data_IF_347649547529
#
_entry.id   IF_347649547529
#
_cell.length_a   1.000
_cell.length_b   1.000
_cell.length_c   1.000
_cell.angle_alpha   90.00
_cell.angle_beta   90.00
_cell.angle_gamma   90.00
#
_symmetry.space_group_name_H-M   'P 1'
#
loop_
_entity.id
_entity.type
_entity.pdbx_description
1 polymer ?
#
# COMPACT_ATOMS: atom_id res chain seq x y z
N UNK A 1 7.69 25.24 6.65
CA UNK A 1 6.85 24.91 7.95
C UNK A 1 7.54 23.83 8.23
N UNK A 2 7.54 23.83 9.78
CA UNK A 2 8.33 22.68 10.51
C UNK A 2 7.52 21.35 10.20
N UNK A 3 7.30 20.25 9.39
CA UNK A 3 6.67 19.18 9.89
C UNK A 3 7.23 18.37 10.64
N UNK A 4 6.70 17.31 11.43
CA UNK A 4 7.13 16.63 12.10
C UNK A 4 7.62 15.54 11.20
N UNK A 5 8.74 14.45 11.91
CA UNK A 5 9.49 13.55 11.06
C UNK A 5 8.96 12.81 10.15
N UNK A 6 7.46 12.35 10.43
CA UNK A 6 6.45 11.30 9.25
C UNK A 6 6.36 12.41 8.21
N UNK A 7 5.67 13.57 8.72
CA UNK A 7 5.04 14.22 7.49
C UNK A 7 6.51 14.91 6.41
N UNK A 8 7.48 15.32 7.01
CA UNK A 8 8.85 15.65 5.90
C UNK A 8 8.73 14.34 5.29
N UNK A 9 9.41 12.94 5.11
CA UNK A 9 9.30 11.98 5.33
C UNK A 9 8.06 11.95 3.64
N UNK A 10 7.40 11.97 3.45
CA UNK A 10 5.82 11.89 2.94
C UNK A 10 5.47 13.39 2.78
N UNK A 11 5.91 14.73 2.41
CA UNK A 11 5.66 15.93 2.04
C UNK A 11 5.39 15.93 0.52
N UNK A 12 5.86 14.79 -0.07
CA UNK A 12 5.03 14.77 -1.50
C UNK A 12 3.75 14.81 -1.70
N UNK A 13 2.66 13.84 -0.60
CA UNK A 13 1.25 13.52 -0.05
C UNK A 13 0.86 14.63 0.10
N UNK A 14 1.42 15.59 0.97
CA UNK A 14 1.13 16.79 1.44
C UNK A 14 0.30 18.56 0.49
N UNK A 15 1.29 18.49 -0.19
CA UNK A 15 1.51 19.59 -1.02
C UNK A 15 2.65 19.18 -2.66
N UNK A 16 3.06 17.64 -3.17
CA UNK A 16 3.87 17.73 -4.13
C UNK A 16 5.25 17.82 -3.65
N UNK A 17 5.76 18.36 -2.44
CA UNK A 17 7.20 18.83 -2.03
C UNK A 17 7.76 18.09 -2.49
N UNK A 18 8.96 18.11 -2.58
CA UNK A 18 10.07 16.87 -2.84
C UNK A 18 10.35 16.44 -1.78
N UNK A 19 10.85 14.86 -1.43
CA UNK A 19 10.62 13.95 -0.51
C UNK A 19 12.65 14.11 -0.10
N UNK A 20 13.11 13.67 0.89
CA UNK A 20 14.16 13.07 1.34
C UNK A 20 14.96 11.65 0.72
N UNK A 21 15.97 11.48 0.06
CA UNK A 21 16.53 10.62 -0.33
C UNK A 21 16.40 9.28 0.20
N UNK A 22 16.09 8.96 1.59
CA UNK A 22 16.08 8.05 2.25
C UNK A 22 14.15 8.02 2.71
N UNK A 23 13.49 8.97 2.03
CA UNK A 23 12.03 8.75 2.27
C UNK A 23 11.76 7.18 1.76
N UNK A 24 10.54 6.53 2.26
CA UNK A 24 9.62 5.82 1.84
C UNK A 24 9.60 5.67 0.48
N UNK A 25 9.94 4.22 -0.37
CA UNK A 25 9.97 4.69 -1.66
C UNK A 25 8.28 5.28 -2.28
N UNK A 26 7.26 4.46 -1.63
CA UNK A 26 5.86 5.47 -2.13
C UNK A 26 5.95 6.88 -1.99
N UNK A 27 6.75 7.17 -1.09
CA UNK A 27 6.55 8.82 -1.42
C UNK A 27 7.22 9.35 -2.42
N UNK A 28 7.86 8.63 -3.19
CA UNK A 28 8.42 9.10 -4.49
C UNK A 28 7.42 8.85 -5.75
N UNK A 29 6.12 8.47 -5.54
CA UNK A 29 4.83 7.56 -6.01
C UNK A 29 4.28 8.95 -6.95
N UNK A 30 3.94 10.23 -6.11
CA UNK A 30 3.48 11.17 -6.69
C UNK A 30 4.27 12.34 -7.57
N UNK A 31 5.38 11.93 -6.96
CA UNK A 31 6.76 13.02 -7.84
C UNK A 31 7.19 12.17 -9.45
N UNK A 32 7.00 11.07 -9.38
CA UNK A 32 7.03 10.36 -10.47
C UNK A 32 6.18 10.87 -11.31
N UNK A 33 4.57 10.31 -10.90
CA UNK A 33 3.48 10.58 -11.64
C UNK A 33 3.28 12.29 -12.13
N UNK A 34 3.88 12.93 -10.79
CA UNK A 34 3.63 14.61 -10.85
C UNK A 34 4.64 14.92 -12.97
N UNK A 35 5.76 14.26 -12.73
CA UNK A 35 7.04 14.64 -13.67
C UNK A 35 6.36 13.72 -15.35
N UNK A 36 5.80 12.68 -15.38
CA UNK A 36 5.23 12.13 -16.29
C UNK A 36 4.16 13.14 -16.98
N UNK A 37 3.68 13.75 -16.21
CA UNK A 37 2.38 14.94 -16.69
C UNK A 37 2.96 15.88 -17.01
N UNK A 38 3.34 16.52 -16.10
CA UNK A 38 3.75 18.15 -16.32
C UNK A 38 5.26 17.92 -17.19
N UNK A 39 5.81 16.96 -16.62
CA UNK A 39 7.00 17.26 -17.87
C UNK A 39 7.44 16.19 -18.41
N UNK A 40 6.18 15.83 -18.80
CA UNK A 40 6.28 14.93 -20.25
C UNK A 40 7.12 13.84 -20.24
N UNK A 41 7.58 13.06 -18.84
CA UNK A 41 8.58 12.36 -19.12
C UNK A 41 8.00 10.63 -19.34
N UNK A 42 8.75 9.69 -19.09
CA UNK A 42 8.21 7.88 -19.06
C UNK A 42 8.81 7.03 -17.79
N UNK A 43 9.21 8.16 -16.91
CA UNK A 43 9.81 7.32 -15.62
C UNK A 43 9.18 6.31 -15.08
N UNK A 44 9.45 5.24 -14.90
CA UNK A 44 9.30 4.09 -14.00
C UNK A 44 7.93 3.82 -12.59
N UNK A 45 6.44 3.88 -13.15
CA UNK A 45 6.04 4.32 -11.89
C UNK A 45 6.15 3.16 -10.50
N UNK A 46 5.99 3.50 -9.22
CA UNK A 46 5.99 2.86 -8.28
C UNK A 46 4.40 1.92 -7.90
N UNK A 47 4.60 1.14 -7.49
CA UNK A 47 3.25 -0.41 -7.77
C UNK A 47 2.68 -0.14 -6.29
N UNK A 48 3.48 0.61 -5.11
CA UNK A 48 2.20 0.47 -4.16
C UNK A 48 1.55 1.47 -4.21
N UNK A 49 0.41 0.83 -3.72
CA UNK A 49 -1.31 1.32 -3.52
C UNK A 49 -1.70 1.68 -1.95
N UNK A 50 -1.50 3.30 -1.80
CA UNK A 50 -1.79 3.52 0.03
C UNK A 50 -3.45 3.37 0.13
N UNK A 51 -3.71 3.07 1.15
CA UNK A 51 -5.11 3.26 1.71
C UNK A 51 -5.92 4.50 1.05
N UNK A 52 -7.00 4.78 0.98
CA UNK A 52 -7.65 5.77 1.35
C UNK A 52 -7.41 6.66 2.01
N UNK A 53 -7.40 6.40 3.24
CA UNK A 53 -7.16 7.28 4.40
C UNK A 53 -6.28 7.66 4.85
N UNK A 54 -4.70 7.34 4.06
CA UNK A 54 -4.02 6.93 4.28
C UNK A 54 -3.05 8.73 4.27
N UNK A 55 -3.67 9.75 3.37
CA UNK A 55 -3.74 11.04 3.25
C UNK A 55 -3.79 11.82 4.57
N UNK A 56 -5.33 11.68 4.49
CA UNK A 56 -5.68 12.00 6.00
C UNK A 56 -4.84 11.80 7.40
N UNK A 57 -4.68 10.20 7.51
CA UNK A 57 -3.92 9.85 8.64
C UNK A 57 -2.88 10.51 8.68
N UNK A 58 -2.00 10.91 7.10
CA UNK A 58 -1.00 11.97 7.31
C UNK A 58 -0.70 13.39 7.92
N UNK A 59 -2.05 13.89 7.68
CA UNK A 59 -2.65 15.36 7.49
C UNK A 59 -2.45 15.22 9.74
N UNK A 60 -3.51 14.30 10.01
CA UNK A 60 -3.68 14.21 11.36
C UNK A 60 -1.72 13.83 12.04
N UNK A 61 -1.14 12.90 11.74
CA UNK A 61 0.22 12.91 12.19
C UNK A 61 1.06 13.67 11.90
N UNK A 62 1.23 14.90 10.54
CA UNK A 62 2.04 15.92 10.68
C UNK A 62 1.81 16.93 11.58
N UNK A 63 0.44 17.26 12.38
CA UNK A 63 -0.04 17.87 13.13
C UNK A 63 -1.17 19.13 12.16
N UNK A 64 -1.37 18.60 11.57
CA UNK A 64 -2.11 19.24 10.42
C UNK A 64 -3.65 18.46 10.00
N UNK A 65 -4.47 18.29 11.26
CA UNK A 65 -5.82 18.05 10.97
C UNK A 65 -7.04 18.69 11.00
N UNK A 66 -6.52 20.17 11.06
CA UNK A 66 -7.11 21.35 10.85
C UNK A 66 -7.54 21.21 9.08
N UNK A 67 -7.26 20.66 8.73
CA UNK A 67 -6.71 20.98 7.17
C UNK A 67 -6.73 20.35 6.45
N UNK A 68 -7.50 19.29 6.91
CA UNK A 68 -7.31 17.47 6.33
C UNK A 68 -8.70 18.06 4.93
N UNK A 69 -8.05 17.73 3.66
CA UNK A 69 -9.03 17.99 2.08
C UNK A 69 -8.62 16.80 1.66
N UNK A 70 -10.03 16.00 0.74
CA UNK A 70 -9.96 14.89 0.14
C UNK A 70 -10.19 15.84 -1.17
N UNK A 71 -10.54 17.01 -1.46
CA UNK A 71 -10.50 17.61 -2.28
C UNK A 71 -9.53 18.42 -3.00
N UNK A 72 -8.29 18.40 -3.94
CA UNK A 72 -7.27 19.28 -4.10
C UNK A 72 -7.32 20.64 -4.40
N UNK A 73 -8.48 20.99 -4.95
CA UNK A 73 -8.95 22.68 -4.93
C UNK A 73 -9.08 22.93 -3.63
N UNK A 74 -9.56 22.64 -2.18
CA UNK A 74 -9.92 23.18 -0.86
C UNK A 74 -8.12 22.84 0.12
N UNK A 75 -7.16 22.52 -0.63
CA UNK A 75 -5.88 23.00 -0.24
C UNK A 75 -5.74 24.65 0.19
N UNK A 76 -5.40 24.84 1.69
CA UNK A 76 -5.25 26.70 2.02
C UNK A 76 -4.36 26.92 1.00
N UNK A 77 -4.15 27.96 0.64
CA UNK A 77 -3.59 28.77 -0.33
C UNK A 77 -2.09 28.84 0.23
N UNK A 78 -2.13 29.20 1.44
CA UNK A 78 -0.51 29.16 2.39
C UNK A 78 0.25 27.93 2.21
N UNK A 79 -0.06 26.41 1.96
CA UNK A 79 0.69 25.65 1.23
C UNK A 79 0.77 25.53 -0.18
N UNK A 80 0.43 25.85 -1.05
CA UNK A 80 0.43 25.70 -2.41
C UNK A 80 1.75 25.92 -3.22
N UNK A 81 2.24 24.74 -3.02
CA UNK A 81 3.60 24.46 -4.03
C UNK A 81 2.88 25.10 -5.50
N UNK A 82 3.87 25.51 -6.72
CA UNK A 82 4.19 25.36 -7.74
C UNK A 82 2.90 24.00 -8.62
N UNK A 83 4.17 23.09 -8.03
CA UNK A 83 3.31 21.59 -8.66
C UNK A 83 2.09 21.29 -8.03
N UNK A 84 1.78 22.04 -6.88
CA UNK A 84 0.33 21.95 -6.71
C UNK A 84 -0.04 22.62 -7.04
N UNK A 85 -0.43 23.94 -7.25
CA UNK A 85 -0.89 24.91 -8.24
C UNK A 85 -1.13 24.56 -9.60
N UNK A 86 -0.30 23.61 -10.30
CA UNK A 86 -0.37 23.09 -12.00
C UNK A 86 -1.57 21.75 -11.64
N UNK A 87 -1.09 21.32 -10.48
CA UNK A 87 -2.02 20.09 -10.05
C UNK A 87 -3.62 20.63 -9.76
N UNK A 88 -3.87 21.79 -9.30
CA UNK A 88 -5.60 22.30 -8.93
C UNK A 88 -5.95 22.84 -10.87
N UNK A 89 -4.75 23.48 -11.33
CA UNK A 89 -5.53 23.94 -12.84
C UNK A 89 -5.66 23.08 -13.24
N UNK A 90 -5.17 21.68 -13.33
CA UNK A 90 -5.16 20.30 -14.31
C UNK A 90 -6.56 19.67 -13.69
N UNK A 91 -6.94 20.07 -12.98
CA UNK A 91 -8.27 19.54 -12.18
C UNK A 91 -9.19 20.10 -12.61
N UNK A 92 -8.98 21.46 -12.29
CA UNK A 92 -10.40 22.52 -12.97
C UNK A 92 -10.28 22.27 -14.15
N UNK A 93 -9.09 22.12 -15.10
CA UNK A 93 -9.62 22.11 -16.59
C UNK A 93 -9.32 20.50 -16.95
N UNK A 94 -9.70 19.46 -16.46
CA UNK A 94 -9.90 17.85 -16.87
C UNK A 94 -10.52 17.91 -18.31
N UNK A 95 -11.46 18.67 -18.68
CA UNK A 95 -12.68 18.25 -19.50
C UNK A 95 -11.82 18.46 -21.01
N UNK A 96 -10.43 19.65 -20.97
CA UNK A 96 -9.75 19.90 -22.19
C UNK A 96 -8.67 19.60 -22.01
N UNK A 97 -8.48 18.53 -21.16
CA UNK A 97 -6.93 18.08 -21.54
C UNK A 97 -7.48 17.04 -22.62
N UNK A 98 -6.03 16.44 -23.41
CA UNK A 98 -5.81 15.28 -24.22
C UNK A 98 -6.02 14.27 -23.35
N UNK A 99 -6.52 13.32 -24.13
CA UNK A 99 -6.82 12.03 -23.24
C UNK A 99 -5.74 11.38 -22.72
N UNK A 100 -4.24 11.25 -22.88
CA UNK A 100 -2.96 10.68 -22.32
C UNK A 100 -2.86 11.27 -21.34
N UNK A 101 -3.10 13.12 -21.25
CA UNK A 101 -2.61 13.99 -20.43
C UNK A 101 -4.28 13.58 -19.23
N UNK A 102 -5.56 13.09 -19.57
CA UNK A 102 -6.61 12.58 -18.88
C UNK A 102 -6.04 11.09 -17.27
N UNK A 103 -5.31 10.67 -18.48
CA UNK A 103 -5.08 8.85 -17.78
C UNK A 103 -4.08 9.46 -16.67
N UNK A 104 -2.73 10.50 -17.20
CA UNK A 104 -1.64 10.44 -16.58
C UNK A 104 -2.39 11.44 -14.91
N UNK A 105 -3.47 12.18 -15.25
CA UNK A 105 -3.89 12.87 -14.26
C UNK A 105 -4.65 11.75 -13.08
N UNK A 106 -5.35 11.19 -13.53
CA UNK A 106 -5.28 10.47 -12.66
C UNK A 106 -4.79 9.16 -12.28
N UNK A 107 -4.27 9.20 -12.47
CA UNK A 107 -2.93 8.41 -12.13
C UNK A 107 -2.12 9.00 -11.06
N UNK A 108 -1.83 10.39 -11.26
CA UNK A 108 -1.30 11.40 -10.25
C UNK A 108 -2.43 11.61 -9.08
N UNK A 109 -3.23 11.74 -9.04
CA UNK A 109 -4.77 11.77 -8.02
C UNK A 109 -4.80 10.22 -7.26
N UNK A 110 -4.48 9.44 -8.01
CA UNK A 110 -4.45 7.98 -7.23
C UNK A 110 -3.17 7.94 -6.60
N UNK A 111 -2.03 8.38 -6.87
CA UNK A 111 -0.36 8.30 -6.45
C UNK A 111 -0.73 9.31 -5.26
N UNK A 112 -1.62 10.07 -4.83
CA UNK A 112 -2.02 11.43 -4.09
C UNK A 112 -2.96 10.79 -2.85
N UNK A 113 -3.69 9.40 -3.32
CA UNK A 113 -4.85 8.86 -2.38
C UNK A 113 -6.05 10.01 -2.97
N UNK A 114 -5.90 10.52 -3.76
CA UNK A 114 -6.91 11.58 -4.12
C UNK A 114 -8.00 10.65 -4.59
N UNK A 115 -8.70 9.44 -4.41
CA UNK A 115 -9.02 8.43 -5.38
C UNK A 115 -10.72 8.64 -5.86
N UNK A 116 -11.64 9.42 -4.58
CA UNK A 116 -12.79 9.94 -4.92
C UNK A 116 -12.65 11.04 -6.15
N UNK A 117 -12.05 11.97 -6.31
CA UNK A 117 -11.69 13.27 -7.45
C UNK A 117 -11.17 12.48 -9.17
N UNK A 118 -10.35 11.41 -8.47
CA UNK A 118 -9.99 10.19 -9.80
C UNK A 118 -10.68 9.53 -10.46
N UNK A 119 -12.48 9.13 -9.46
CA UNK A 119 -12.97 8.36 -9.73
C UNK A 119 -13.98 8.97 -10.52
N UNK A 120 -14.19 10.21 -9.87
CA UNK A 120 -15.56 10.72 -10.61
C UNK A 120 -15.22 12.25 -11.59
N UNK A 121 -14.19 12.45 -11.98
CA UNK A 121 -13.07 13.01 -13.36
C UNK A 121 -13.49 12.09 -14.35
N UNK A 122 -12.61 10.53 -13.82
CA UNK A 122 -12.63 9.16 -14.95
C UNK A 122 -13.94 9.00 -15.16
N UNK A 123 -15.34 9.12 -14.25
CA UNK A 123 -16.24 8.38 -14.65
C UNK A 123 -17.31 9.53 -15.46
N UNK A 124 -17.00 10.92 -15.39
CA UNK A 124 -17.44 11.87 -16.46
C UNK A 124 -16.96 11.89 -17.44
N UNK A 125 -16.22 10.63 -17.92
CA UNK A 125 -15.23 10.50 -19.25
C UNK A 125 -15.74 10.11 -20.00
N UNK A 126 -16.06 10.50 -21.61
CA UNK A 126 -16.97 9.40 -22.33
C UNK A 126 -15.88 8.51 -22.75
N UNK A 127 -15.82 7.27 -23.45
CA UNK A 127 -15.12 6.11 -23.81
C UNK A 127 -15.81 5.33 -25.08
N UNK A 128 -16.06 6.57 -25.57
CA UNK A 128 -16.81 6.20 -26.75
C UNK A 128 -15.52 6.21 -27.94
N UNK A 129 -14.42 6.16 -27.95
CA UNK A 129 -13.24 6.34 -29.12
C UNK A 129 -12.57 5.26 -28.60
N UNK A 130 -12.13 4.00 -29.14
CA UNK A 130 -11.20 2.94 -28.86
C UNK A 130 -9.76 3.54 -29.12
N UNK A 131 -9.30 4.04 -28.26
CA UNK A 131 -8.02 4.48 -28.35
C UNK A 131 -7.10 4.01 -27.01
N UNK A 132 -5.97 3.92 -26.76
CA UNK A 132 -5.40 3.25 -25.61
C UNK A 132 -5.65 3.78 -24.72
N UNK A 133 -5.46 5.26 -24.91
CA UNK A 133 -5.86 6.43 -23.72
C UNK A 133 -6.92 6.27 -23.19
N UNK A 134 -8.60 5.76 -23.84
CA UNK A 134 -9.06 5.66 -23.30
C UNK A 134 -9.23 4.63 -22.56
N UNK A 135 -8.84 3.42 -22.49
CA UNK A 135 -8.34 2.21 -21.93
C UNK A 135 -7.80 2.47 -20.26
N UNK A 136 -6.89 3.08 -20.41
CA UNK A 136 -6.28 3.08 -19.52
C UNK A 136 -6.90 4.71 -18.36
N UNK A 137 -7.50 5.78 -19.04
CA UNK A 137 -8.48 6.00 -18.50
C UNK A 137 -9.68 5.07 -17.65
N UNK A 138 -10.11 4.20 -18.25
CA UNK A 138 -10.93 3.10 -17.93
C UNK A 138 -10.41 2.78 -16.40
N UNK A 139 -9.24 2.02 -16.76
CA UNK A 139 -8.05 1.47 -15.82
C UNK A 139 -8.06 1.95 -14.48
N UNK A 140 -7.45 3.62 -14.89
CA UNK A 140 -7.41 4.24 -13.48
C UNK A 140 -8.69 4.50 -12.63
N UNK A 141 -9.74 4.71 -13.29
CA UNK A 141 -11.04 4.90 -13.08
C UNK A 141 -11.85 3.66 -12.29
N UNK A 142 -11.44 2.54 -12.47
CA UNK A 142 -11.82 1.04 -12.06
C UNK A 142 -10.75 1.13 -10.80
N UNK A 143 -9.19 1.71 -10.68
CA UNK A 143 -8.62 1.64 -10.18
C UNK A 143 -9.03 1.77 -8.70
N UNK A 144 -9.15 3.25 -9.11
CA UNK A 144 -9.70 4.58 -7.89
C UNK A 144 -10.90 3.46 -7.09
N UNK A 145 -12.13 3.19 -8.12
CA UNK A 145 -12.93 2.78 -7.58
C UNK A 145 -12.63 1.71 -6.26
N UNK A 146 -11.79 0.56 -7.26
CA UNK A 146 -10.97 -1.10 -6.47
C UNK A 146 -10.56 -0.06 -4.87
N UNK A 147 -10.25 1.18 -5.00
CA UNK A 147 -9.36 1.70 -3.54
C UNK A 147 -10.66 2.62 -2.78
N UNK A 148 -11.68 2.54 -2.99
CA UNK A 148 -12.68 3.31 -2.51
C UNK A 148 -13.40 2.22 -1.99
N UNK A 149 -13.33 0.54 -2.64
CA UNK A 149 -14.52 -0.37 -2.52
C UNK A 149 -13.61 -1.26 -0.75
N UNK A 150 -15.07 -1.06 0.04
CA UNK A 150 -14.92 -1.55 1.62
C UNK A 150 -14.65 -0.52 2.37
N UNK A 151 -14.53 0.96 2.22
CA UNK A 151 -14.26 1.70 2.77
C UNK A 151 -15.39 2.78 3.19
N UNK A 152 -16.78 1.85 2.61
CA UNK A 152 -17.80 2.71 2.73
C UNK A 152 -18.15 4.09 1.86
N UNK A 153 -17.09 4.28 0.76
CA UNK A 153 -17.63 4.78 0.02
C UNK A 153 -18.24 4.72 -1.33
N UNK A 154 -18.05 2.94 -1.57
CA UNK A 154 -19.04 2.87 -2.82
C UNK A 154 -19.02 1.52 -2.38
N UNK A 155 -20.44 0.74 -2.24
CA UNK A 155 -20.64 -0.65 -2.08
C UNK A 155 -20.79 -1.16 -2.59
N UNK A 156 -21.07 -1.34 -4.40
CA UNK A 156 -21.03 -2.23 -5.86
C UNK A 156 -19.50 -1.73 -6.31
N UNK A 157 -18.50 -2.86 -6.27
CA UNK A 157 -17.61 -2.87 -7.23
C UNK A 157 -17.49 -4.05 -8.08
N UNK A 158 -17.17 -3.48 -9.18
CA UNK A 158 -16.85 -4.74 -10.24
C UNK A 158 -15.78 -5.14 -10.68
N UNK A 159 -15.34 -6.05 -11.17
CA UNK A 159 -13.78 -6.26 -11.84
C UNK A 159 -14.19 -6.15 -13.54
N UNK A 160 -15.38 -5.88 -13.94
CA UNK A 160 -16.14 -6.18 -15.64
C UNK A 160 -14.70 -5.33 -16.13
N UNK A 161 -14.99 -4.21 -15.77
CA UNK A 161 -13.86 -3.10 -16.43
C UNK A 161 -12.58 -3.34 -17.24
N UNK A 162 -12.14 -4.52 -16.06
CA UNK A 162 -10.98 -4.78 -16.65
C UNK A 162 -11.19 -5.78 -17.04
N UNK A 163 -12.38 -6.99 -17.56
CA UNK A 163 -12.55 -7.55 -17.96
C UNK A 163 -12.56 -6.76 -20.15
N UNK A 164 -13.25 -6.21 -19.66
CA UNK A 164 -13.30 -5.41 -21.16
C UNK A 164 -12.10 -4.73 -21.68
N UNK A 165 -11.42 -3.90 -20.33
CA UNK A 165 -10.40 -3.52 -21.13
C UNK A 165 -9.08 -4.76 -22.04
N UNK A 166 -9.30 -5.94 -21.61
CA UNK A 166 -8.78 -7.00 -21.70
C UNK A 166 -9.25 -7.71 -23.07
N UNK A 167 -10.42 -7.35 -23.61
CA UNK A 167 -11.06 -7.91 -24.28
C UNK A 167 -10.76 -7.14 -25.42
N UNK A 168 -10.90 -5.57 -25.25
CA UNK A 168 -10.94 -4.26 -26.60
C UNK A 168 -9.78 -3.70 -26.91
N UNK A 169 -8.39 -3.85 -25.91
CA UNK A 169 -7.61 -2.97 -26.45
C UNK A 169 -6.61 -4.15 -26.89
N UNK A 170 -5.42 -3.27 -27.80
CA UNK A 170 -4.56 -4.31 -28.33
C UNK A 170 -3.68 -5.27 -28.19
N UNK A 171 -3.91 -6.32 -28.46
CA UNK A 171 -3.68 -7.71 -27.27
C UNK A 171 -1.86 -7.48 -26.73
N UNK A 172 -1.31 -6.66 -27.84
CA UNK A 172 0.46 -6.10 -27.46
C UNK A 172 0.57 -5.33 -26.96
N UNK A 173 -0.24 -4.32 -26.33
CA UNK A 173 -0.38 -3.45 -25.39
C UNK A 173 0.05 -3.53 -23.75
N UNK A 174 0.63 -2.42 -22.93
CA UNK A 174 1.03 -2.58 -21.87
C UNK A 174 -0.46 -2.36 -20.93
N UNK A 175 -1.64 -1.95 -21.59
CA UNK A 175 -2.99 -1.55 -20.51
C UNK A 175 -3.48 -3.02 -20.92
N UNK A 176 -3.69 -4.32 -21.93
CA UNK A 176 -4.19 -5.28 -22.00
C UNK A 176 -3.26 -6.50 -20.69
N UNK A 177 -1.97 -6.35 -20.46
CA UNK A 177 -0.83 -6.25 -19.32
C UNK A 177 -1.28 -6.51 -18.27
N UNK A 178 -1.97 -4.86 -17.68
CA UNK A 178 -2.85 -4.66 -16.49
C UNK A 178 -3.84 -4.63 -16.42
N UNK A 179 -4.44 -4.99 -17.48
CA UNK A 179 -5.95 -5.45 -17.36
C UNK A 179 -6.10 -7.36 -17.10
N UNK A 180 -5.13 -8.28 -17.72
CA UNK A 180 -4.70 -9.17 -17.41
C UNK A 180 -4.53 -9.86 -15.87
N UNK A 181 -3.21 -9.11 -15.29
CA UNK A 181 -3.09 -8.93 -14.31
C UNK A 181 -3.72 -8.36 -12.63
N UNK A 182 -5.17 -7.69 -13.00
CA UNK A 182 -5.84 -7.27 -12.44
C UNK A 182 -7.25 -8.75 -12.25
N UNK A 183 -6.82 -9.34 -13.11
CA UNK A 183 -7.80 -10.66 -13.69
C UNK A 183 -7.86 -11.60 -12.94
N UNK A 184 -5.90 -11.89 -12.73
CA UNK A 184 -5.41 -12.80 -11.86
C UNK A 184 -6.18 -12.51 -10.22
N UNK A 185 -5.66 -11.10 -10.20
CA UNK A 185 -5.88 -10.29 -8.75
C UNK A 185 -7.43 -10.74 -8.32
N UNK A 186 -8.10 -10.75 -9.00
CA UNK A 186 -9.69 -10.77 -8.77
C UNK A 186 -9.89 -12.08 -8.38
N UNK A 187 -9.19 -12.96 -9.08
CA UNK A 187 -9.78 -14.82 -9.03
C UNK A 187 -8.93 -14.89 -7.55
N UNK A 188 -7.66 -14.37 -7.37
CA UNK A 188 -6.95 -15.04 -5.87
C UNK A 188 -7.62 -14.41 -4.61
N UNK A 189 -7.79 -13.17 -4.70
CA UNK A 189 -8.38 -12.68 -3.40
C UNK A 189 -9.50 -12.25 -3.37
N UNK A 190 -10.79 -12.77 -4.25
CA UNK A 190 -11.92 -12.14 -3.94
C UNK A 190 -12.59 -13.54 -4.54
N UNK A 191 -12.42 -14.14 -5.34
CA UNK A 191 -13.29 -15.44 -5.87
C UNK A 191 -13.00 -16.37 -5.45
N UNK A 192 -11.49 -16.53 -5.31
CA UNK A 192 -10.63 -17.57 -4.35
C UNK A 192 -10.65 -19.00 -5.61
N UNK A 193 -10.87 -18.71 -7.14
CA UNK A 193 -10.85 -19.75 -7.69
C UNK A 193 -9.31 -19.71 -8.60
N UNK A 194 -9.08 -20.94 -7.86
CA UNK A 194 -7.68 -21.12 -8.69
C UNK A 194 -7.78 -21.67 -10.11
N UNK A 195 -8.76 -22.32 -10.64
CA UNK A 195 -8.82 -22.68 -11.72
C UNK A 195 -8.32 -21.51 -12.83
N UNK A 196 -9.57 -20.79 -12.55
CA UNK A 196 -9.84 -19.08 -13.27
C UNK A 196 -8.36 -18.31 -13.19
N UNK A 197 -8.07 -18.24 -11.95
CA UNK A 197 -6.71 -17.78 -11.68
C UNK A 197 -5.77 -18.16 -12.62
N UNK A 198 -5.17 -19.49 -12.74
CA UNK A 198 -4.36 -20.01 -13.28
C UNK A 198 -4.76 -19.99 -15.05
N UNK A 199 -5.72 -19.86 -15.08
CA UNK A 199 -6.39 -19.63 -16.88
C UNK A 199 -5.64 -18.44 -16.89
N UNK A 200 -6.22 -17.09 -16.15
CA UNK A 200 -5.34 -16.20 -16.24
C UNK A 200 -4.23 -15.50 -16.45
N UNK A 201 -2.82 -16.65 -15.60
CA UNK A 201 -1.59 -16.65 -15.72
C UNK A 201 -1.57 -17.20 -16.66
N UNK A 202 -2.00 -17.78 -17.82
CA UNK A 202 -1.70 -18.53 -18.75
C UNK A 202 -1.60 -17.20 -20.19
N UNK A 203 -2.99 -16.58 -19.58
CA UNK A 203 -3.22 -15.74 -20.68
C UNK A 203 -2.23 -14.19 -20.62
N UNK A 204 -1.75 -14.06 -19.78
CA UNK A 204 -0.82 -13.00 -18.93
C UNK A 204 0.42 -13.45 -19.70
N UNK A 205 1.06 -14.28 -19.65
CA UNK A 205 2.24 -15.18 -19.63
C UNK A 205 2.29 -14.52 -21.63
N UNK A 206 1.04 -15.17 -22.27
CA UNK A 206 1.23 -14.93 -23.66
C UNK A 206 0.91 -13.52 -23.81
N UNK A 207 0.98 -12.73 -23.43
CA UNK A 207 1.14 -11.22 -23.39
C UNK A 207 3.09 -10.99 -23.44
N UNK A 208 3.17 -11.13 -21.93
CA UNK A 208 4.44 -10.80 -21.45
C UNK A 208 5.57 -11.52 -22.73
N UNK A 209 5.71 -12.88 -22.93
CA UNK A 209 6.16 -13.87 -23.31
C UNK A 209 5.91 -13.41 -24.77
N UNK A 210 5.29 -12.98 -25.83
CA UNK A 210 5.49 -12.45 -26.84
C UNK A 210 6.56 -10.98 -27.30
N UNK A 211 7.53 -11.41 -28.21
CA UNK A 211 8.36 -10.42 -28.85
C UNK A 211 7.33 -9.38 -29.72
N UNK A 212 5.84 -9.49 -29.86
CA UNK A 212 5.17 -8.35 -30.16
C UNK A 212 5.05 -6.94 -28.80
N UNK A 213 5.02 -7.53 -27.84
CA UNK A 213 4.65 -6.10 -26.50
C UNK A 213 6.25 -5.59 -26.92
N UNK A 214 6.31 -4.50 -26.95
CA UNK A 214 7.52 -3.60 -27.30
C UNK A 214 7.91 -2.98 -26.08
N UNK A 215 8.76 -3.70 -25.03
CA UNK A 215 8.43 -3.49 -23.85
C UNK A 215 10.31 -3.08 -23.55
N UNK A 216 11.09 -2.30 -22.86
CA UNK A 216 13.12 -2.00 -23.01
C UNK A 216 13.23 -3.35 -21.60
N UNK A 217 14.24 -3.50 -22.09
CA UNK A 217 15.11 -5.03 -20.78
C UNK A 217 14.11 -5.04 -19.23
N UNK A 218 14.65 -3.57 -18.80
CA UNK A 218 13.97 -2.97 -17.37
C UNK A 218 12.36 -3.29 -17.00
N UNK A 219 11.85 -2.88 -17.89
CA UNK A 219 10.69 -3.38 -18.05
C UNK A 219 9.78 -4.64 -18.43
N UNK A 220 10.30 -5.09 -18.84
CA UNK A 220 10.49 -7.07 -18.88
C UNK A 220 10.89 -7.12 -17.39
N UNK A 221 11.89 -7.66 -17.00
CA UNK A 221 12.68 -7.78 -15.59
C UNK A 221 11.35 -7.33 -14.57
N UNK A 222 10.83 -6.01 -14.90
CA UNK A 222 9.75 -5.66 -13.54
C UNK A 222 8.31 -6.22 -13.92
N UNK A 223 8.40 -6.73 -15.11
CA UNK A 223 7.15 -7.39 -15.47
C UNK A 223 7.31 -8.83 -15.01
N UNK A 224 8.02 -9.28 -15.48
CA UNK A 224 8.20 -11.06 -14.82
C UNK A 224 8.54 -11.06 -13.67
N UNK A 225 9.19 -10.43 -13.36
CA UNK A 225 9.26 -10.34 -11.38
C UNK A 225 7.63 -10.08 -10.40
N UNK A 226 7.24 -9.38 -11.16
CA UNK A 226 5.60 -9.00 -10.79
C UNK A 226 4.67 -10.33 -11.34
N UNK A 227 4.86 -10.64 -12.29
CA UNK A 227 4.37 -12.32 -12.59
C UNK A 227 4.55 -12.98 -12.13
N UNK A 228 5.57 -13.72 -11.62
CA UNK A 228 6.46 -14.60 -10.42
C UNK A 228 5.69 -14.90 -8.92
N UNK A 229 5.91 -13.49 -8.40
CA UNK A 229 5.07 -13.27 -7.46
C UNK A 229 3.56 -13.07 -7.87
N UNK A 230 3.03 -12.93 -8.36
CA UNK A 230 1.28 -13.15 -8.45
C UNK A 230 1.22 -14.97 -8.40
N UNK A 231 2.17 -15.49 -9.15
CA UNK A 231 1.84 -16.62 -9.85
C UNK A 231 1.69 -17.79 -8.71
N UNK A 232 3.19 -17.39 -7.88
CA UNK A 232 3.34 -18.11 -6.84
C UNK A 232 2.11 -18.36 -5.88
N UNK A 233 0.80 -17.76 -5.88
CA UNK A 233 -0.20 -17.71 -4.98
C UNK A 233 -1.25 -19.09 -5.73
N UNK A 234 -0.67 -20.10 -7.33
CA UNK A 234 -1.34 -20.72 -7.72
C UNK A 234 -1.02 -22.00 -7.02
N UNK A 235 0.45 -22.21 -6.94
CA UNK A 235 1.01 -23.63 -6.11
C UNK A 235 0.55 -23.12 -4.59
N UNK A 236 0.13 -22.09 -4.06
CA UNK A 236 -0.09 -22.05 -2.44
C UNK A 236 -1.41 -22.44 -2.39
N UNK A 237 -2.81 -21.97 -2.84
CA UNK A 237 -4.05 -22.42 -3.09
C UNK A 237 -3.69 -24.02 -3.44
N UNK A 238 -3.14 -24.79 -4.23
CA UNK A 238 -2.88 -26.31 -4.07
C UNK A 238 -2.21 -26.64 -2.99
N UNK A 239 -1.73 -26.20 -2.02
CA UNK A 239 -0.40 -26.74 -0.92
C UNK A 239 0.59 -27.25 -1.59
N UNK A 240 1.22 -26.92 -2.62
CA UNK A 240 1.99 -27.49 -3.17
C UNK A 240 3.54 -26.33 -2.54
N UNK A 241 4.53 -26.90 -2.05
CA UNK A 241 5.21 -26.25 -0.71
C UNK A 241 6.70 -25.88 -1.94
N UNK A 242 6.95 -27.21 -2.22
CA UNK A 242 8.47 -26.53 -3.65
C UNK A 242 7.89 -25.89 -4.61
N UNK A 243 6.50 -25.66 -4.96
CA UNK A 243 6.64 -25.65 -6.16
C UNK A 243 6.83 -23.71 -5.56
N UNK A 244 5.71 -23.32 -4.93
CA UNK A 244 5.74 -21.87 -4.44
C UNK A 244 7.12 -21.20 -3.68
N UNK A 245 8.09 -22.38 -3.06
CA UNK A 245 9.27 -21.91 -3.28
C UNK A 245 10.25 -21.10 -4.67
N UNK A 246 10.07 -22.25 -5.42
CA UNK A 246 11.10 -21.99 -6.74
C UNK A 246 9.82 -20.95 -7.69
N UNK A 247 9.05 -20.73 -7.45
CA UNK A 247 8.42 -19.59 -8.30
C UNK A 247 8.93 -18.34 -7.61
N UNK A 248 8.43 -18.27 -6.18
CA UNK A 248 9.29 -17.15 -5.15
C UNK A 248 10.89 -16.41 -5.38
N UNK A 249 11.68 -17.57 -5.78
CA UNK A 249 12.80 -17.51 -6.27
C UNK A 249 12.99 -16.78 -7.41
N UNK A 250 12.41 -17.28 -8.59
CA UNK A 250 11.86 -16.35 -9.63
C UNK A 250 11.81 -15.19 -9.64
N UNK A 251 10.70 -14.71 -8.75
CA UNK A 251 10.55 -13.17 -8.60
C UNK A 251 11.52 -12.62 -8.22
N UNK A 252 12.31 -13.01 -6.85
CA UNK A 252 13.42 -12.69 -6.55
C UNK A 252 14.56 -12.55 -7.21
N UNK A 253 14.59 -13.23 -8.10
CA UNK A 253 15.68 -13.34 -9.36
C UNK A 253 15.69 -11.98 -10.25
N UNK A 254 14.46 -12.25 -10.51
CA UNK A 254 14.06 -10.78 -11.58
C UNK A 254 14.02 -9.60 -10.76
N UNK A 255 13.42 -8.91 -9.84
CA UNK A 255 13.59 -8.42 -8.71
C UNK A 255 15.30 -7.32 -8.68
N UNK A 256 15.73 -8.16 -8.47
CA UNK A 256 17.62 -8.60 -8.43
C UNK A 256 17.84 -8.01 -9.62
N UNK A 257 18.07 -8.87 -10.25
CA UNK A 257 18.54 -8.29 -12.08
C UNK A 257 18.05 -7.13 -12.28
N UNK A 258 16.85 -6.71 -12.44
CA UNK A 258 16.31 -5.34 -12.44
C UNK A 258 17.35 -4.09 -12.01
N UNK A 259 17.68 -4.04 -10.64
CA UNK A 259 18.20 -3.16 -9.59
C UNK A 259 20.01 -2.97 -10.46
N UNK A 260 20.45 -4.51 -11.16
CA UNK A 260 21.49 -4.47 -11.89
C UNK A 260 21.61 -3.51 -12.96
N UNK A 261 20.55 -4.20 -13.69
CA UNK A 261 20.16 -3.22 -15.05
C UNK A 261 20.17 -1.82 -14.86
N UNK A 262 19.31 -1.70 -13.99
CA UNK A 262 19.08 -0.13 -13.73
C UNK A 262 20.57 0.46 -13.80
N UNK A 263 21.16 -0.06 -12.87
CA UNK A 263 22.77 0.26 -12.13
C UNK A 263 23.44 0.43 -13.47
N UNK A 264 23.58 0.07 -14.58
CA UNK A 264 24.23 0.05 -15.70
C UNK A 264 23.27 0.65 -17.23
N UNK A 265 22.28 0.33 -17.40
CA UNK A 265 21.54 1.26 -18.58
C UNK A 265 21.20 2.73 -18.07
N UNK A 266 21.00 3.10 -16.86
CA UNK A 266 20.75 4.87 -16.59
C UNK A 266 21.86 5.44 -15.63
N UNK A 267 22.86 5.06 -15.44
CA UNK A 267 23.91 5.38 -14.34
C UNK A 267 24.08 6.91 -15.10
N UNK A 268 24.44 7.20 -16.22
CA UNK A 268 24.64 8.56 -16.45
C UNK A 268 23.14 8.83 -16.89
N UNK A 269 21.99 8.71 -16.30
CA UNK A 269 20.54 9.65 -16.88
C UNK A 269 20.34 10.46 -15.63
N UNK A 270 19.73 11.78 -16.28
CA UNK A 270 19.24 13.01 -14.73
C UNK A 270 18.63 12.32 -14.00
N UNK A 271 17.94 11.18 -14.62
CA UNK A 271 16.38 10.81 -13.62
C UNK A 271 16.81 9.22 -13.24
N UNK A 272 18.03 9.16 -12.96
CA UNK A 272 18.45 7.70 -12.53
C UNK A 272 17.80 7.42 -10.73
N UNK A 273 17.79 8.29 -9.97
CA UNK A 273 17.39 7.97 -8.64
C UNK A 273 15.93 7.63 -9.06
N UNK A 274 15.32 8.15 -9.61
CA UNK A 274 13.71 7.54 -10.32
C UNK A 274 13.69 6.05 -10.81
N UNK A 275 14.84 5.65 -11.32
CA UNK A 275 14.99 4.40 -12.07
C UNK A 275 15.25 3.25 -10.96
N UNK A 276 16.22 4.19 -9.87
CA UNK A 276 16.80 3.32 -8.96
C UNK A 276 15.43 2.64 -7.76
N UNK A 277 15.41 4.30 -7.32
CA UNK A 277 14.20 3.84 -6.76
C UNK A 277 12.98 2.83 -6.81
N UNK A 278 12.62 2.79 -8.16
CA UNK A 278 11.00 1.92 -8.72
C UNK A 278 12.21 0.54 -9.02
N UNK A 279 13.14 0.22 -9.63
CA UNK A 279 13.60 -1.41 -9.35
C UNK A 279 13.87 -1.58 -7.59
N UNK A 280 14.29 -0.27 -6.88
CA UNK A 280 14.47 -0.92 -5.60
C UNK A 280 13.20 -1.72 -4.89
N UNK A 281 11.79 -0.44 -5.40
CA UNK A 281 10.49 -0.94 -5.01
C UNK A 281 9.93 -1.82 -5.41
N UNK A 282 10.58 -2.74 -6.97
CA UNK A 282 9.90 -4.37 -6.92
C UNK A 282 10.55 -4.94 -5.51
N UNK A 283 11.32 -4.71 -5.89
CA UNK A 283 12.28 -5.80 -4.33
C UNK A 283 11.45 -5.29 -3.33
N UNK A 284 11.25 -5.07 -3.01
CA UNK A 284 10.16 -4.70 -1.51
C UNK A 284 8.77 -5.84 -1.40
N UNK A 285 7.97 -5.60 -1.92
CA UNK A 285 6.71 -6.56 -2.06
C UNK A 285 7.11 -8.20 -2.41
N UNK A 286 8.78 -8.52 -3.33
CA UNK A 286 9.04 -9.68 -3.32
C UNK A 286 9.44 -10.09 -1.57
N UNK A 287 10.19 -9.89 -1.34
CA UNK A 287 11.39 -9.65 0.09
C UNK A 287 10.11 -9.82 1.11
N UNK A 288 8.70 -8.58 0.90
CA UNK A 288 7.33 -9.27 1.92
C UNK A 288 7.11 -10.35 1.83
N UNK A 289 6.78 -11.10 0.40
CA UNK A 289 6.07 -11.97 -0.15
C UNK A 289 7.29 -13.47 0.33
N UNK A 290 8.65 -13.12 0.21
CA UNK A 290 9.47 -14.08 0.61
C UNK A 290 9.09 -14.15 1.76
N UNK A 291 9.19 -13.39 3.31
CA UNK A 291 9.25 -13.12 4.44
C UNK A 291 7.82 -14.37 4.89
N UNK A 292 6.52 -14.24 3.96
CA UNK A 292 5.53 -14.45 4.25
C UNK A 292 5.46 -16.21 4.03
N UNK A 293 6.03 -16.14 2.80
CA UNK A 293 6.12 -17.85 2.41
C UNK A 293 6.89 -18.49 3.77
N UNK A 294 8.41 -17.65 3.68
CA UNK A 294 9.29 -18.47 5.00
C UNK A 294 8.50 -18.84 5.97
N UNK A 295 7.47 -18.10 6.73
CA UNK A 295 6.50 -18.09 8.07
C UNK A 295 5.45 -19.27 7.85
N UNK A 296 4.93 -19.26 6.52
CA UNK A 296 3.78 -20.33 6.11
C UNK A 296 4.92 -21.71 5.76
N UNK A 297 5.96 -21.53 5.50
CA UNK A 297 6.83 -23.34 5.05
C UNK A 297 6.96 -23.35 6.78
N UNK A 298 7.20 -22.05 7.85
CA UNK A 298 7.77 -23.11 9.16
C UNK A 298 9.29 -22.47 9.11
N UNK A 299 9.96 -21.76 8.14
CA UNK A 299 11.12 -21.68 8.04
C UNK A 299 11.56 -20.15 8.67
N UNK A 300 11.77 -20.12 9.61
CA UNK A 300 11.59 -18.94 10.69
C UNK A 300 13.21 -18.31 10.30
N UNK A 301 13.97 -18.96 10.09
CA UNK A 301 15.64 -18.42 9.85
C UNK A 301 15.25 -17.42 8.85
N UNK A 302 14.83 -18.07 7.40
CA UNK A 302 14.67 -17.60 6.37
C UNK A 302 13.60 -16.19 6.53
N UNK A 303 12.30 -16.28 6.83
CA UNK A 303 11.59 -15.43 7.11
C UNK A 303 12.63 -13.81 8.20
N UNK A 304 13.94 -14.37 8.84
CA UNK A 304 14.48 -13.63 9.40
C UNK A 304 14.84 -12.50 8.63
N UNK A 305 15.98 -13.61 7.97
CA UNK A 305 16.72 -13.11 6.93
C UNK A 305 16.36 -11.97 5.70
N UNK A 306 15.14 -12.57 5.58
CA UNK A 306 14.12 -11.60 4.76
C UNK A 306 13.55 -10.52 4.98
N UNK A 307 13.11 -10.39 6.25
CA UNK A 307 12.47 -9.06 6.50
C UNK A 307 13.08 -8.00 7.18
N UNK A 308 15.02 -8.90 7.62
CA UNK A 308 15.84 -8.17 8.14
C UNK A 308 16.23 -6.92 6.37
N UNK A 309 16.61 -8.08 5.84
CA UNK A 309 17.09 -7.99 4.38
C UNK A 309 15.89 -6.33 3.38
N UNK A 310 14.90 -6.42 4.13
CA UNK A 310 13.33 -5.87 3.32
C UNK A 310 13.93 -4.39 4.13
N UNK A 311 14.31 -4.73 5.76
CA UNK A 311 14.08 -3.24 6.21
C UNK A 311 15.55 -2.38 6.08
N UNK A 312 16.30 -3.74 6.04
CA UNK A 312 17.61 -2.63 5.58
C UNK A 312 17.37 -2.19 3.61
N UNK A 313 16.60 -2.44 2.98
CA UNK A 313 16.35 -1.90 1.44
C UNK A 313 15.79 -0.24 1.83
N UNK A 314 14.52 -0.19 2.82
CA UNK A 314 13.90 1.22 2.65
C UNK A 314 13.88 1.07 4.49
N UNK A 315 14.80 1.92 5.77
CA UNK A 315 14.68 1.72 7.03
C UNK A 315 13.91 2.83 7.41
N UNK A 316 13.18 3.54 6.69
CA UNK A 316 12.58 4.85 7.08
C UNK A 316 10.67 3.96 6.67
N UNK A 317 10.73 3.12 6.13
CA UNK A 317 8.93 2.92 5.92
C UNK A 317 8.64 1.97 6.92
N UNK A 318 7.25 2.15 8.02
CA UNK A 318 6.94 1.62 9.27
C UNK A 318 6.64 0.23 8.82
N UNK A 319 6.13 -0.13 7.72
CA UNK A 319 5.51 -1.40 7.42
C UNK A 319 6.87 -2.57 7.61
N UNK A 320 7.81 -2.32 7.47
CA UNK A 320 9.19 -3.15 7.22
C UNK A 320 9.25 -3.32 8.90
N UNK A 321 9.05 -2.63 9.44
CA UNK A 321 9.44 -2.81 11.26
C UNK A 321 8.24 -3.28 11.19
N UNK A 322 7.00 -3.38 10.90
CA UNK A 322 6.12 -4.43 11.48
C UNK A 322 6.03 -5.55 10.97
N UNK A 323 6.58 -6.15 9.92
CA UNK A 323 6.85 -7.33 9.17
C UNK A 323 8.10 -8.10 9.79
N UNK A 324 9.17 -7.50 10.53
CA UNK A 324 10.14 -8.13 11.30
C UNK A 324 9.83 -8.39 12.41
N UNK A 325 9.02 -7.28 13.12
CA UNK A 325 8.37 -7.50 14.77
C UNK A 325 7.51 -8.92 14.56
N UNK A 326 6.81 -8.97 13.23
CA UNK A 326 6.32 -10.48 13.39
C UNK A 326 6.69 -11.54 13.46
N UNK A 327 7.53 -11.49 12.42
CA UNK A 327 8.84 -12.71 12.37
C UNK A 327 9.48 -12.82 13.87
N UNK A 328 9.63 -11.70 14.63
CA UNK A 328 9.89 -12.16 15.91
C UNK A 328 9.55 -12.40 17.02
N UNK A 329 7.74 -12.09 16.93
CA UNK A 329 7.10 -12.59 17.20
C UNK A 329 6.94 -14.22 17.12
N UNK A 330 6.91 -14.79 16.40
CA UNK A 330 6.69 -16.15 15.45
C UNK A 330 8.03 -16.81 15.97
N UNK A 331 8.91 -15.96 16.44
CA UNK A 331 10.40 -17.01 17.07
C UNK A 331 10.45 -16.64 18.32
N UNK A 332 9.40 -16.28 19.19
CA UNK A 332 9.19 -16.17 20.51
C UNK A 332 10.71 -14.59 20.68
N UNK A 333 10.87 -13.84 20.00
CA UNK A 333 11.57 -13.38 20.32
C UNK A 333 11.27 -11.56 20.97
N UNK A 334 10.23 -11.73 22.02
CA UNK A 334 9.21 -11.14 22.21
C UNK A 334 10.29 -9.27 22.50
N UNK A 335 11.40 -9.17 23.16
CA UNK A 335 11.90 -7.92 22.84
C UNK A 335 12.42 -7.66 22.03
N UNK A 336 12.95 -7.80 20.64
CA UNK A 336 13.02 -7.76 19.33
C UNK A 336 11.81 -7.00 19.04
N UNK A 337 10.95 -7.79 19.06
CA UNK A 337 9.96 -7.63 18.17
C UNK A 337 8.76 -5.89 19.01
N UNK A 338 9.32 -6.13 20.19
CA UNK A 338 9.02 -4.67 20.67
C UNK A 338 9.74 -3.20 20.33
N UNK A 339 10.61 -3.63 19.92
CA UNK A 339 11.82 -3.12 19.69
C UNK A 339 11.79 -2.51 18.21
N UNK A 340 11.15 -2.92 17.01
CA UNK A 340 10.64 -3.50 15.89
C UNK A 340 9.15 -2.47 15.47
N UNK A 341 8.40 -2.91 16.61
CA UNK A 341 7.50 -2.24 16.18
C UNK A 341 7.56 -0.76 16.62
N UNK A 342 8.09 -0.43 17.92
CA UNK A 342 8.80 0.90 18.71
C UNK A 342 9.01 1.21 17.60
N UNK A 343 9.64 0.91 16.35
CA UNK A 343 10.64 1.94 15.76
C UNK A 343 9.09 2.19 14.59
N UNK A 344 8.96 1.11 14.02
CA UNK A 344 7.12 1.55 13.08
C UNK A 344 6.40 2.59 14.14
N UNK A 345 6.30 2.42 15.41
CA UNK A 345 5.36 3.56 15.62
C UNK A 345 6.10 4.80 15.81
N UNK A 346 7.48 4.71 15.68
CA UNK A 346 8.30 6.29 15.73
C UNK A 346 8.36 7.04 14.48
N UNK A 347 8.40 5.95 13.37
CA UNK A 347 8.79 6.42 11.85
C UNK A 347 6.92 7.15 11.42
N UNK A 348 5.67 6.51 12.25
CA UNK A 348 4.45 6.81 12.17
C UNK A 348 3.90 6.13 10.85
N UNK A 349 2.86 6.69 9.68
CA UNK A 349 2.09 6.26 8.69
C UNK A 349 2.91 5.76 7.66
N UNK A 350 2.71 4.54 7.02
CA UNK A 350 1.40 4.00 7.61
C UNK A 350 1.47 2.83 8.52
N UNK A 351 0.30 2.48 9.36
CA UNK A 351 -0.19 1.84 10.61
C UNK A 351 0.65 2.07 12.05
N UNK A 352 0.87 3.47 12.35
CA UNK A 352 1.29 3.47 13.27
C UNK A 352 0.22 3.18 14.66
N UNK A 353 -1.60 3.26 14.37
CA UNK A 353 -2.08 2.10 15.35
C UNK A 353 -1.99 1.25 15.44
N UNK A 354 -1.40 0.41 14.65
CA UNK A 354 -1.00 -0.93 14.95
C UNK A 354 0.15 -1.38 15.47
N UNK A 355 1.39 -0.42 15.13
CA UNK A 355 2.63 -0.82 15.69
C UNK A 355 2.77 -0.09 16.92
N UNK A 356 1.73 0.86 17.40
CA UNK A 356 1.54 0.90 19.29
C UNK A 356 0.80 -0.33 19.48
N UNK A 357 -0.23 -0.47 19.02
CA UNK A 357 -0.84 -1.40 19.64
C UNK A 357 -0.07 -3.20 19.64
N UNK A 358 0.48 -3.17 19.05
CA UNK A 358 1.39 -4.67 19.22
C UNK A 358 2.67 -4.34 19.65
N UNK A 359 3.14 -3.22 19.67
CA UNK A 359 4.53 -2.92 20.79
C UNK A 359 4.01 -3.31 21.88
N UNK A 360 2.48 -2.69 22.90
CA UNK A 360 2.10 -2.64 23.83
C UNK A 360 1.47 -3.72 24.55
N UNK A 361 1.46 -4.84 23.20
CA UNK A 361 1.00 -6.41 23.60
C UNK A 361 2.83 -7.04 23.72
N UNK A 362 3.15 -6.62 23.20
CA UNK A 362 4.91 -6.90 23.70
C UNK A 362 5.19 -6.58 25.27
N UNK A 363 5.07 -5.68 25.48
CA UNK A 363 5.16 -4.89 26.53
C UNK A 363 4.07 -5.87 27.78
N UNK A 364 3.33 -5.58 27.61
CA UNK A 364 2.20 -7.18 28.21
C UNK A 364 2.79 -8.23 28.52
N UNK A 365 3.47 -8.77 27.74
CA UNK A 365 4.10 -10.17 27.64
C UNK A 365 5.40 -10.09 28.53
N UNK A 366 6.16 -8.75 28.48
CA UNK A 366 7.21 -8.75 29.47
C UNK A 366 6.74 -8.08 30.72
N UNK A 367 5.81 -8.11 30.84
CA UNK A 367 5.18 -7.26 32.76
C UNK A 367 5.39 -6.21 32.74
N UNK A 368 5.33 -5.42 31.63
CA UNK A 368 5.21 -4.17 31.71
C UNK A 368 3.80 -3.27 31.60
N UNK A 369 2.91 -3.47 32.58
CA UNK A 369 1.36 -3.31 32.43
C UNK A 369 1.24 -1.79 32.08
N UNK A 370 1.64 -1.06 32.84
CA UNK A 370 1.50 0.46 32.84
C UNK A 370 2.27 1.11 31.65
N UNK A 371 3.52 0.78 30.80
CA UNK A 371 3.64 1.19 29.69
C UNK A 371 3.25 0.78 28.40
N UNK A 372 2.45 -0.56 28.34
CA UNK A 372 1.11 -1.19 27.91
C UNK A 372 0.17 -0.22 27.63
N UNK A 373 -0.42 0.14 28.87
CA UNK A 373 -1.58 1.06 29.13
C UNK A 373 -0.96 2.43 27.91
N UNK A 374 -0.32 2.87 28.17
CA UNK A 374 0.05 4.05 27.57
C UNK A 374 0.33 3.91 25.73
N UNK A 375 0.90 2.63 25.33
CA UNK A 375 0.76 2.60 24.33
C UNK A 375 -0.37 1.88 23.35
N UNK A 376 -1.34 1.72 24.35
CA UNK A 376 -2.71 1.20 23.64
C UNK A 376 -3.35 2.59 24.33
N UNK A 377 -2.85 3.51 24.34
CA UNK A 377 -3.98 5.06 24.55
C UNK A 377 -3.30 5.49 23.25
N UNK A 378 -2.23 5.63 23.21
CA UNK A 378 -1.36 5.86 21.67
C UNK A 378 -2.18 5.17 20.50
N UNK A 379 -2.11 3.76 20.17
CA UNK A 379 -3.01 3.43 19.35
C UNK A 379 -4.38 3.75 19.11
N UNK A 380 -4.82 3.96 20.35
CA UNK A 380 -6.87 4.38 20.03
C UNK A 380 -6.66 5.80 19.73
N UNK A 381 -5.86 6.76 19.82
CA UNK A 381 -5.47 8.10 19.65
C UNK A 381 -5.17 8.04 18.08
N UNK A 382 -4.56 7.24 17.31
CA UNK A 382 -4.00 6.76 16.28
C UNK A 382 -5.56 6.60 15.63
N UNK A 383 -6.15 5.23 15.90
CA UNK A 383 -7.31 4.88 15.54
C UNK A 383 -8.27 4.69 16.76
N UNK A 384 -9.73 5.91 16.45
CA UNK A 384 -10.46 6.09 16.98
C UNK A 384 -10.91 4.97 17.44
N UNK A 385 -11.42 4.15 15.83
CA UNK A 385 -12.32 2.87 15.99
C UNK A 385 -11.68 1.77 16.38
N UNK A 386 -10.47 1.46 16.63
CA UNK A 386 -10.25 -0.18 16.97
C UNK A 386 -10.81 -0.70 18.38
N UNK A 387 -11.67 -1.21 18.18
CA UNK A 387 -12.09 -2.17 19.10
C UNK A 387 -11.23 -3.29 20.06
N UNK A 388 -10.32 -3.55 19.50
CA UNK A 388 -9.84 -4.28 20.05
C UNK A 388 -8.24 -3.83 21.55
N UNK A 389 -8.27 -2.11 20.83
CA UNK A 389 -7.41 -1.60 21.34
C UNK A 389 -7.96 -0.69 23.06
N UNK A 390 -9.93 -0.81 22.58
CA UNK A 390 -10.91 -0.27 23.58
C UNK A 390 -11.09 -1.80 24.33
N UNK A 391 -11.06 -2.93 24.05
CA UNK A 391 -10.85 -3.81 24.57
C UNK A 391 -9.87 -4.13 25.80
N UNK A 392 -8.35 -4.42 25.52
CA UNK A 392 -7.01 -4.08 26.03
C UNK A 392 -7.12 -3.04 27.26
N UNK A 393 -7.82 -1.88 26.84
CA UNK A 393 -7.27 -0.67 27.71
C UNK A 393 -8.57 -1.06 28.64
N UNK A 394 -10.07 -1.45 28.59
CA UNK A 394 -10.58 -2.32 29.53
C UNK A 394 -10.15 -3.39 30.53
N UNK A 395 -9.54 -4.02 29.92
CA UNK A 395 -8.98 -5.13 30.62
C UNK A 395 -7.75 -4.94 31.78
N UNK A 396 -7.13 -3.26 31.46
CA UNK A 396 -6.02 -2.75 32.52
C UNK A 396 -6.39 -1.48 33.05
N UNK A 397 -8.17 -1.49 33.23
CA UNK A 397 -8.84 -0.33 33.80
C UNK A 397 -7.63 0.58 34.85
N UNK A 398 -7.77 -0.44 35.87
CA UNK A 398 -7.40 -0.27 37.08
C UNK A 398 -5.62 0.31 37.23
N UNK A 399 -4.83 -0.19 36.27
CA UNK A 399 -3.55 -0.02 36.09
C UNK A 399 -3.91 1.81 35.35
N UNK A 400 -4.64 1.57 34.18
CA UNK A 400 -4.87 2.90 33.61
C UNK A 400 -5.52 4.02 34.20
N UNK A 401 -6.61 4.01 35.53
CA UNK A 401 -6.72 4.82 36.81
C UNK A 401 -5.77 5.16 37.50
N UNK A 402 -4.52 4.47 37.70
CA UNK A 402 -3.76 5.40 38.26
C UNK A 402 -2.61 6.13 37.77
N UNK A 403 -2.70 6.13 36.19
CA UNK A 403 -1.54 7.01 35.18
C UNK A 403 -2.42 7.84 34.61
N UNK A 404 -3.58 8.06 34.39
CA UNK A 404 -4.53 9.30 33.60
C UNK A 404 -5.85 9.39 34.60
N UNK A 405 -5.78 10.11 35.23
CA UNK A 405 -6.88 10.89 35.94
C UNK A 405 -8.24 10.90 34.89
N UNK A 406 -9.34 10.17 35.45
CA UNK A 406 -10.95 10.02 34.46
C UNK A 406 -10.41 9.19 33.42
N UNK A 407 -9.69 8.02 33.32
CA UNK A 407 -9.22 6.87 32.47
C UNK A 407 -10.59 6.15 32.36
N UNK A 408 -11.46 5.58 33.22
CA UNK A 408 -12.97 5.26 33.04
C UNK A 408 -13.79 5.76 32.06
N UNK A 409 -13.88 7.32 31.99
CA UNK A 409 -14.31 8.30 31.44
C UNK A 409 -13.64 8.58 29.97
N UNK A 410 -12.37 8.57 29.64
CA UNK A 410 -11.79 8.76 28.55
C UNK A 410 -12.43 7.28 27.42
N UNK A 411 -12.04 5.99 27.95
CA UNK A 411 -13.02 4.81 27.58
C UNK A 411 -14.31 4.92 27.07
N UNK A 412 -14.78 4.96 28.07
CA UNK A 412 -16.55 5.00 27.79
C UNK A 412 -16.79 6.29 26.60
N UNK A 413 -16.05 7.57 26.36
CA UNK A 413 -16.29 8.20 25.30
C UNK A 413 -16.19 7.39 24.05
N UNK A 414 -14.89 6.96 24.08
CA UNK A 414 -14.57 6.04 22.56
C UNK A 414 -16.02 5.15 22.29
N UNK A 415 -15.99 5.02 23.35
CA UNK A 415 -17.38 3.36 22.93
C UNK A 415 -18.32 3.99 22.58
N UNK A 416 -18.78 5.19 23.22
CA UNK A 416 -20.09 5.78 22.69
C UNK A 416 -20.02 6.57 21.02
N UNK A 417 -19.15 7.03 20.92
CA UNK A 417 -18.53 7.22 19.59
C UNK A 417 -18.53 6.29 18.92
N UNK A 418 -18.12 5.13 19.14
CA UNK A 418 -17.90 3.58 18.29
C UNK A 418 -19.16 3.12 17.94
N UNK A 419 -20.29 3.62 19.08
CA UNK A 419 -21.86 2.74 18.48
C UNK A 419 -22.47 3.43 17.71
N UNK A 420 -22.23 4.77 18.04
CA UNK A 420 -23.02 5.51 17.02
C UNK A 420 -22.48 5.52 15.45
N UNK A 421 -20.92 5.32 15.48
CA UNK A 421 -20.55 4.35 13.76
C UNK A 421 -20.91 3.03 13.67
N UNK A 422 -21.06 2.44 14.32
CA UNK A 422 -21.64 0.75 14.28
C UNK A 422 -22.51 0.67 13.40
N UNK A 423 -23.70 1.48 14.14
CA UNK A 423 -24.93 1.81 13.40
C UNK A 423 -24.71 2.29 11.69
N UNK A 424 -23.57 2.40 11.28
CA UNK A 424 -23.09 2.76 10.37
C UNK A 424 -21.91 2.41 9.35
N UNK A 425 -21.22 1.54 10.14
CA UNK A 425 -19.79 1.29 9.56
C UNK A 425 -19.77 -0.53 10.16
N UNK A 426 -19.54 -1.52 9.54
CA UNK A 426 -19.30 -2.83 9.38
C UNK A 426 -17.78 -3.31 8.75
N UNK A 427 -16.87 -2.14 8.18
CA UNK A 427 -16.15 -3.04 7.19
C UNK A 427 -14.59 -2.82 8.08
N UNK A 428 -14.11 -2.39 8.59
CA UNK A 428 -12.81 -2.26 9.24
C UNK A 428 -11.91 -3.56 9.73
N UNK A 429 -12.65 -4.74 9.76
CA UNK A 429 -12.21 -6.26 10.06
C UNK A 429 -11.26 -6.53 8.74
N UNK A 430 -11.15 -5.48 7.76
CA UNK A 430 -10.67 -6.62 6.33
C UNK A 430 -9.11 -5.85 6.65
N UNK A 431 -8.38 -4.89 6.86
CA UNK A 431 -7.17 -4.84 7.25
C UNK A 431 -6.40 -5.38 8.48
N UNK A 432 -6.88 -6.04 9.31
CA UNK A 432 -6.63 -6.80 10.05
C UNK A 432 -6.16 -8.28 9.53
N UNK A 433 -6.97 -8.59 8.66
CA UNK A 433 -6.72 -10.06 8.66
C UNK A 433 -5.52 -10.41 7.69
N UNK A 434 -4.68 -9.49 6.97
CA UNK A 434 -4.06 -9.17 6.39
C UNK A 434 -2.47 -9.45 7.15
N UNK A 435 -2.73 -9.10 8.65
CA UNK A 435 -1.47 -9.14 9.43
C UNK A 435 -1.53 -10.24 10.73
N UNK A 436 -3.05 -10.72 10.52
CA UNK A 436 -3.42 -11.51 12.16
C UNK A 436 -3.39 -13.05 11.21
N UNK A 437 -3.12 -13.06 9.90
CA UNK A 437 -3.39 -15.18 9.79
C UNK A 437 -2.62 -15.69 10.50
N UNK A 438 -1.91 -15.75 11.65
CA UNK A 438 -1.26 -16.62 12.48
C UNK A 438 -1.25 -16.58 14.06
N UNK A 439 -1.79 -15.63 14.50
CA UNK A 439 -1.95 -15.40 15.79
C UNK A 439 -3.48 -15.82 16.34
N UNK A 440 -4.77 -16.69 15.41
CA UNK A 440 -5.43 -16.68 16.24
C UNK A 440 -6.08 -18.43 16.24
N UNK A 441 -4.64 -19.15 16.47
CA UNK A 441 -4.63 -20.66 16.10
C UNK A 441 -4.82 -21.61 17.65
N UNK A 442 -4.22 -20.94 18.23
CA UNK A 442 -3.87 -21.34 19.50
C UNK A 442 -4.83 -21.32 20.94
N UNK A 443 -5.93 -20.70 20.54
CA UNK A 443 -6.75 -20.73 21.98
C UNK A 443 -7.77 -21.84 21.96
N UNK A 444 -8.59 -22.15 20.83
CA UNK A 444 -9.33 -23.00 20.94
C UNK A 444 -8.61 -24.99 20.85
N UNK A 445 -7.89 -25.21 21.24
CA UNK A 445 -7.32 -26.67 21.78
C UNK A 445 -6.09 -27.00 22.78
N UNK A 446 -6.83 -26.62 23.67
CA UNK A 446 -6.31 -27.63 24.91
C UNK A 446 -6.67 -26.82 26.04
#
# INVERSE_FOLDING_TARGET
>A
MLCNYTGWLCQSYLNLSQVPANAPFHAFAPLIAYDNLFAEKTLPLIQSVLPQTFRRDLFVAAGFGEYISDDPLRIPKTWHTLQWEALQNAVSSYSILERPQQSLLLQLLSKLCLYDVAYQLGSATDHAQPIVASYEIMYWTSMAQHSLWGANAIEDFSFDPFMQIYERAPRDSLIALHASYQMIIANIKHAHNVEVADQWCKRHWEILDTDRLQINSVDRLRFLSRYYRVYGFIPQMRNDRDAVHAVMEQAEHYARELIVHVEHEFADDPDFDFYHIAAKEMLHPVLESRTKEALWLGDLDMALAKSMELVALCPNDPRLHLHLGQVQIERREIEAAAASYLRAFAIGQPGQAVAAFMHAQCLEHLGRSQDAVVFYMLALRSDPQGLSTVEKLRAHIDIGAQIVPQFSEYIDEYNTANRNVQCGNAVQQYQHRQLNTTAQKDECHK
#
